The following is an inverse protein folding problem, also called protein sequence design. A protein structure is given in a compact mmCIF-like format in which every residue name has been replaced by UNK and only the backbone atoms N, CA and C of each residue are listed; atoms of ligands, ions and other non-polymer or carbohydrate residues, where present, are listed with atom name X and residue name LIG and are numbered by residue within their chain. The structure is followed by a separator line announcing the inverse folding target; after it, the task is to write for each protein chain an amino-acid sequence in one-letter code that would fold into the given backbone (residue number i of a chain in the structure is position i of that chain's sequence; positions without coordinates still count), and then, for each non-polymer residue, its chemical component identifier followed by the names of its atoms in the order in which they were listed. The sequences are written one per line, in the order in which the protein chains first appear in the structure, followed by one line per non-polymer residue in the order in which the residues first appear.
data_IF_979031078589
#
_entry.id   IF_979031078589
#
_cell.length_a   1.000
_cell.length_b   1.000
_cell.length_c   1.000
_cell.angle_alpha   90.00
_cell.angle_beta   90.00
_cell.angle_gamma   90.00
#
_symmetry.space_group_name_H-M   'P 1'
#
loop_
_entity.id
_entity.type
_entity.pdbx_description
1 polymer ?
#
# COMPACT_ATOMS: atom_id res chain seq x y z
N UNK A 1 11.25 -8.03 13.15
CA UNK A 1 9.66 -8.71 12.48
C UNK A 1 9.22 -7.74 11.91
N UNK A 2 8.97 -7.49 10.27
CA UNK A 2 8.27 -6.80 9.27
C UNK A 2 7.44 -8.01 8.02
N UNK A 3 7.78 -8.69 8.42
CA UNK A 3 7.17 -9.40 7.14
C UNK A 3 6.56 -9.64 7.30
N UNK A 4 5.01 -10.04 7.75
CA UNK A 4 3.53 -9.87 7.81
C UNK A 4 3.08 -8.85 7.60
N UNK A 5 3.25 -7.54 7.74
CA UNK A 5 3.23 -6.31 6.80
C UNK A 5 3.77 -6.31 5.53
N UNK A 6 4.67 -6.89 5.09
CA UNK A 6 5.11 -6.67 3.98
C UNK A 6 4.54 -7.90 3.15
N UNK A 7 4.20 -8.75 3.45
CA UNK A 7 3.40 -10.09 2.97
C UNK A 7 1.59 -9.35 2.91
N UNK A 8 1.41 -8.60 4.25
CA UNK A 8 -0.34 -8.05 3.46
C UNK A 8 -0.21 -7.02 2.75
N UNK A 9 0.59 -6.39 2.78
CA UNK A 9 0.50 -5.24 2.03
C UNK A 9 0.91 -5.53 0.30
N UNK A 10 1.49 -6.88 0.39
CA UNK A 10 2.01 -7.21 -1.38
C UNK A 10 0.75 -8.22 -1.54
N UNK A 11 0.19 -8.76 -0.49
CA UNK A 11 -1.13 -9.16 -0.86
C UNK A 11 -1.84 -8.59 -1.45
N UNK A 12 -2.46 -7.13 -0.57
CA UNK A 12 -3.23 -6.10 -0.70
C UNK A 12 -3.29 -5.06 -2.38
N UNK A 13 -2.17 -4.93 -2.56
CA UNK A 13 -1.33 -4.15 -3.66
C UNK A 13 -2.05 -5.57 -5.21
N UNK A 14 -1.54 -6.10 -4.53
CA UNK A 14 -1.62 -7.62 -5.84
C UNK A 14 -3.01 -7.20 -6.06
N UNK A 15 -3.86 -7.78 -5.09
CA UNK A 15 -5.47 -7.82 -5.27
C UNK A 15 -5.95 -6.92 -5.88
N UNK A 16 -6.07 -5.27 -5.04
CA UNK A 16 -6.27 -4.30 -6.25
C UNK A 16 -5.31 -4.04 -7.57
N UNK A 17 -4.71 -4.32 -7.92
CA UNK A 17 -4.18 -4.69 -9.32
C UNK A 17 -5.14 -5.44 -10.36
N UNK A 18 -5.24 -6.73 -9.41
CA UNK A 18 -6.40 -7.12 -10.33
C UNK A 18 -8.15 -6.53 -10.80
N UNK A 19 -8.47 -6.38 -9.37
CA UNK A 19 -9.38 -5.47 -9.06
C UNK A 19 -9.54 -4.63 -10.47
N UNK A 20 -8.57 -3.33 -10.54
CA UNK A 20 -8.62 -2.19 -11.27
C UNK A 20 -8.54 -2.60 -12.57
N UNK A 21 -7.46 -3.31 -12.76
CA UNK A 21 -7.62 -4.24 -14.32
C UNK A 21 -8.75 -4.85 -15.17
N UNK A 22 -9.20 -6.06 -14.00
CA UNK A 22 -10.83 -6.44 -14.09
C UNK A 22 -11.81 -5.17 -14.71
N UNK A 23 -12.31 -3.88 -13.51
CA UNK A 23 -12.88 -3.26 -13.82
C UNK A 23 -12.41 -1.71 -14.86
N UNK A 24 -11.66 -2.19 -15.88
CA UNK A 24 -10.56 -1.01 -16.35
C UNK A 24 -10.89 0.39 -15.71
N UNK A 25 -10.63 0.16 -14.30
CA UNK A 25 -10.28 1.67 -13.65
C UNK A 25 -8.83 2.18 -13.30
N UNK A 26 -8.47 3.61 -13.14
CA UNK A 26 -7.37 4.08 -12.91
C UNK A 26 -5.93 3.31 -13.37
N UNK A 27 -6.16 3.59 -15.16
CA UNK A 27 -4.56 2.85 -15.68
C UNK A 27 -3.70 3.38 -15.27
N UNK A 28 -3.36 4.40 -14.75
CA UNK A 28 -1.95 4.92 -13.55
C UNK A 28 -1.54 4.63 -12.84
N UNK A 29 -2.57 4.19 -11.77
CA UNK A 29 -2.71 3.52 -10.61
C UNK A 29 -2.41 2.15 -11.26
N UNK A 30 -2.70 1.25 -12.33
CA UNK A 30 -2.61 0.07 -12.09
C UNK A 30 -1.41 -0.30 -12.68
N UNK A 31 -0.36 0.67 -13.58
CA UNK A 31 0.98 1.26 -13.98
C UNK A 31 2.02 1.35 -12.97
N UNK A 32 1.71 2.04 -11.98
CA UNK A 32 2.54 2.44 -10.53
C UNK A 32 2.56 0.92 -9.63
N UNK A 33 1.60 0.60 -9.47
CA UNK A 33 1.20 -0.95 -8.56
C UNK A 33 1.43 -1.77 -9.19
N UNK A 34 1.74 -2.16 -11.04
CA UNK A 34 2.42 -3.43 -11.49
C UNK A 34 4.02 -2.95 -11.14
N UNK A 35 4.57 -1.66 -11.22
CA UNK A 35 5.34 -1.34 -10.84
C UNK A 35 6.62 -1.51 -9.67
N UNK A 36 5.43 -0.71 -8.69
CA UNK A 36 6.17 -1.21 -7.09
C UNK A 36 5.81 -2.70 -7.10
N UNK A 37 5.08 -3.64 -7.25
CA UNK A 37 5.33 -5.12 -7.34
C UNK A 37 6.20 -5.55 -8.04
N UNK A 38 6.64 -5.37 -9.24
CA UNK A 38 7.99 -5.53 -10.07
C UNK A 38 8.86 -5.36 -9.22
N UNK A 39 9.32 -4.06 -8.87
CA UNK A 39 10.27 -3.50 -7.65
C UNK A 39 10.51 -4.25 -6.22
N UNK A 40 9.40 -5.04 -6.16
CA UNK A 40 9.53 -6.14 -4.50
C UNK A 40 9.93 -7.24 -5.37
N UNK A 41 9.54 -7.95 -6.30
CA UNK A 41 10.17 -9.11 -6.77
C UNK A 41 11.49 -9.45 -6.96
N UNK A 42 11.95 -7.80 -8.09
CA UNK A 42 13.21 -7.62 -8.19
C UNK A 42 14.42 -7.75 -6.52
N UNK A 43 13.66 -7.12 -5.78
CA UNK A 43 14.32 -7.27 -4.63
C UNK A 43 14.88 -8.56 -4.04
N UNK A 44 13.70 -9.33 -4.39
CA UNK A 44 14.06 -10.81 -3.49
C UNK A 44 15.70 -11.26 -4.26
N UNK A 45 16.12 -11.87 -3.11
CA UNK A 45 17.63 -12.42 -3.74
C UNK A 45 17.78 -13.86 -3.88
N UNK A 46 18.02 -14.31 -5.06
CA UNK A 46 17.92 -15.71 -5.38
C UNK A 46 18.78 -16.81 -4.71
N UNK A 47 19.56 -16.15 -4.00
CA UNK A 47 20.74 -17.16 -3.37
C UNK A 47 20.11 -17.51 -2.05
N UNK A 48 19.10 -16.49 -1.69
CA UNK A 48 18.62 -16.86 0.00
C UNK A 48 17.69 -18.14 -0.11
N UNK A 49 18.07 -18.73 0.90
CA UNK A 49 17.42 -20.49 0.57
C UNK A 49 16.41 -20.46 1.28
N UNK A 50 15.12 -19.06 1.20
CA UNK A 50 13.77 -19.04 1.37
C UNK A 50 13.53 -18.85 -0.10
N UNK A 51 13.97 -17.92 -0.64
CA UNK A 51 13.46 -17.64 -2.02
C UNK A 51 13.78 -18.85 -2.96
N UNK A 52 14.77 -19.23 -2.96
CA UNK A 52 15.60 -20.85 -4.37
C UNK A 52 14.35 -21.55 -4.29
N UNK A 53 13.60 -22.31 -3.34
CA UNK A 53 12.47 -22.81 -3.85
C UNK A 53 11.39 -22.23 -4.96
N UNK A 54 11.30 -21.04 -5.06
CA UNK A 54 10.27 -19.82 -5.61
C UNK A 54 11.13 -19.32 -6.62
N UNK A 55 12.18 -20.00 -7.30
CA UNK A 55 12.86 -19.28 -7.88
C UNK A 55 12.22 -19.43 -9.84
N UNK A 56 11.60 -20.12 -10.10
CA UNK A 56 10.79 -20.27 -11.63
C UNK A 56 9.76 -19.00 -11.12
N UNK A 57 8.68 -18.62 -10.17
CA UNK A 57 8.10 -17.77 -9.73
C UNK A 57 8.70 -15.98 -9.76
N UNK A 58 9.65 -16.10 -9.12
CA UNK A 58 10.66 -15.16 -9.23
C UNK A 58 11.11 -14.53 -10.40
N UNK A 59 11.71 -15.12 -11.35
CA UNK A 59 12.44 -15.08 -12.41
C UNK A 59 11.09 -14.80 -13.59
N UNK A 60 9.78 -15.56 -13.40
CA UNK A 60 8.74 -15.23 -14.09
C UNK A 60 8.22 -13.24 -14.01
N UNK A 61 8.03 -13.21 -12.62
CA UNK A 61 7.51 -11.86 -12.37
C UNK A 61 8.68 -10.52 -11.94
N UNK A 62 9.67 -11.34 -12.49
CA UNK A 62 10.86 -9.97 -12.69
C UNK A 62 10.76 -9.34 -14.12
N UNK A 63 9.67 -9.86 -15.00
CA UNK A 63 9.70 -9.40 -15.99
C UNK A 63 8.07 -8.32 -16.03
N UNK A 64 8.20 -6.71 -16.64
CA UNK A 64 7.40 -6.12 -16.27
C UNK A 64 5.88 -6.38 -17.17
N UNK A 65 6.09 -7.12 -18.27
CA UNK A 65 4.98 -7.56 -19.04
C UNK A 65 3.96 -8.68 -18.02
N UNK A 66 4.63 -9.35 -17.34
CA UNK A 66 3.80 -10.46 -16.52
C UNK A 66 2.71 -9.52 -15.95
N UNK A 67 2.98 -8.36 -15.48
CA UNK A 67 2.21 -7.43 -14.85
C UNK A 67 1.10 -6.64 -15.70
N UNK A 68 1.29 -6.84 -16.57
CA UNK A 68 0.28 -5.46 -17.90
C UNK A 68 -1.29 -6.41 -17.43
N UNK A 69 -1.34 -7.86 -17.26
CA UNK A 69 -2.65 -8.61 -17.53
C UNK A 69 -2.23 -9.75 -16.12
N UNK A 70 -2.68 -9.36 -14.80
CA UNK A 70 -2.76 -10.47 -14.08
C UNK A 70 -4.20 -10.35 -13.72
N UNK A 71 -4.60 -12.20 -13.76
CA UNK A 71 -5.77 -12.72 -13.89
C UNK A 71 -5.54 -12.97 -12.51
N UNK A 72 -6.96 -13.58 -11.81
CA UNK A 72 -7.17 -13.89 -10.35
C UNK A 72 -6.41 -14.79 -9.78
N UNK A 73 -6.18 -15.75 -10.88
CA UNK A 73 -5.49 -17.33 -10.45
C UNK A 73 -4.16 -17.18 -10.69
N UNK A 74 -3.49 -16.42 -11.37
CA UNK A 74 -2.30 -15.61 -11.48
C UNK A 74 -2.19 -15.02 -10.04
N UNK A 75 -2.67 -14.28 -9.53
CA UNK A 75 -2.26 -13.62 -8.34
C UNK A 75 -2.48 -14.35 -7.21
N UNK A 76 -3.34 -15.60 -7.28
CA UNK A 76 -3.30 -16.20 -6.07
C UNK A 76 -2.10 -17.51 -5.87
N UNK A 77 -1.75 -17.77 -7.35
CA UNK A 77 -0.12 -18.07 -7.38
C UNK A 77 0.76 -17.28 -6.79
N UNK A 78 0.52 -15.82 -7.41
CA UNK A 78 1.34 -15.34 -7.07
C UNK A 78 1.64 -14.87 -5.43
N UNK A 79 0.77 -14.28 -5.07
CA UNK A 79 0.59 -14.46 -3.36
C UNK A 79 0.80 -15.51 -3.09
N UNK A 80 1.19 -16.74 -3.29
CA UNK A 80 0.91 -18.31 -2.36
C UNK A 80 2.39 -18.11 -2.24
N UNK A 81 3.54 -17.70 -3.48
CA UNK A 81 4.94 -17.95 -3.59
C UNK A 81 5.63 -16.81 -3.40
N UNK A 82 5.01 -15.45 -3.53
CA UNK A 82 6.02 -14.46 -3.38
C UNK A 82 5.84 -13.60 -1.98
N UNK A 83 4.29 -13.39 -1.72
CA UNK A 83 4.34 -12.79 -0.47
C UNK A 83 4.90 -12.98 1.01
N UNK A 84 5.19 -13.80 1.45
CA UNK A 84 6.07 -14.21 2.59
C UNK A 84 7.16 -14.01 2.05
N UNK A 85 8.19 -14.03 1.40
CA UNK A 85 9.36 -13.72 0.33
C UNK A 85 10.26 -12.43 0.94
N UNK A 86 11.25 -11.96 1.88
CA UNK A 86 11.89 -11.58 2.20
C UNK A 86 11.95 -10.82 1.02
N UNK A 87 11.77 -9.37 0.67
CA UNK A 87 12.17 -8.57 -0.39
C UNK A 87 12.95 -7.36 0.63
N UNK A 88 14.31 -6.91 0.13
CA UNK A 88 15.11 -5.95 0.79
C UNK A 88 14.58 -4.51 -0.21
N UNK A 89 14.22 -4.66 -1.21
CA UNK A 89 13.61 -3.38 -1.97
C UNK A 89 12.24 -2.87 -1.64
N UNK A 90 11.70 -3.42 -0.38
CA UNK A 90 10.34 -2.62 -0.42
C UNK A 90 11.63 -1.14 0.34
N UNK A 91 11.55 -0.28 -0.59
CA UNK A 91 11.90 0.96 -0.76
C UNK A 91 11.21 1.72 0.84
N UNK A 92 10.24 1.23 1.36
CA UNK A 92 10.03 1.86 2.40
C UNK A 92 10.32 1.54 3.99
N UNK A 93 10.98 -0.06 3.86
CA UNK A 93 11.46 -0.65 4.86
C UNK A 93 13.10 -0.69 4.68
N UNK A 94 13.98 -0.03 3.74
CA UNK A 94 15.53 0.09 3.93
C UNK A 94 15.89 0.70 4.85
N UNK A 95 15.18 1.17 5.76
CA UNK A 95 15.50 2.23 7.05
C UNK A 95 14.75 1.57 8.22
N UNK A 96 15.69 1.16 9.39
CA UNK A 96 15.15 -0.36 10.51
C UNK A 96 15.12 1.28 11.36
N UNK A 97 13.39 1.38 11.44
CA UNK A 97 12.70 2.07 12.70
C UNK A 97 11.33 1.33 12.80
N UNK A 98 10.88 2.19 14.00
CA UNK A 98 9.40 2.07 14.08
C UNK A 98 8.38 3.46 12.89
N UNK A 99 9.24 4.68 12.58
CA UNK A 99 8.45 4.81 11.32
C UNK A 99 8.07 4.37 9.86
N UNK A 100 8.90 3.21 9.81
CA UNK A 100 8.44 2.50 8.35
C UNK A 100 7.31 1.64 8.59
N UNK A 101 7.36 1.29 9.78
CA UNK A 101 6.26 0.03 10.55
C UNK A 101 4.66 1.42 10.54
N UNK A 102 4.61 2.63 10.72
CA UNK A 102 3.58 3.34 11.02
C UNK A 102 3.34 3.70 9.37
N UNK A 103 4.27 4.01 8.14
CA UNK A 103 4.01 4.21 7.17
C UNK A 103 3.58 3.06 6.61
N UNK A 104 4.08 1.96 6.21
CA UNK A 104 3.53 0.69 5.45
C UNK A 104 1.94 0.05 6.16
N UNK A 105 1.98 0.44 7.59
CA UNK A 105 0.29 0.28 8.25
C UNK A 105 -0.65 1.18 7.69
N UNK A 106 -0.32 2.60 7.51
CA UNK A 106 -1.03 3.70 6.97
C UNK A 106 -1.30 2.88 5.07
N UNK A 107 -0.13 2.83 4.41
CA UNK A 107 -0.29 2.53 3.28
C UNK A 107 -1.33 1.01 2.93
N UNK A 108 -1.36 0.06 4.27
CA UNK A 108 -2.15 -0.77 4.17
C UNK A 108 -3.49 -0.56 3.91
N UNK A 109 -3.71 0.27 5.33
CA UNK A 109 -4.91 0.83 5.65
C UNK A 109 -6.03 1.30 4.06
N UNK A 110 -5.35 2.63 3.61
CA UNK A 110 -5.71 3.08 2.58
C UNK A 110 -5.88 1.90 1.32
N UNK A 111 -5.00 1.09 0.84
CA UNK A 111 -5.07 -0.01 0.04
C UNK A 111 -6.12 -1.08 0.47
N UNK A 112 -6.71 -1.34 1.11
CA UNK A 112 -7.90 -1.94 1.86
C UNK A 112 -9.04 -0.92 1.83
N UNK A 113 -9.23 0.54 1.82
CA UNK A 113 -10.51 1.43 1.62
C UNK A 113 -10.23 0.88 -0.05
N UNK A 114 -9.38 1.11 -0.86
CA UNK A 114 -9.37 1.31 -2.34
C UNK A 114 -9.80 -0.25 -2.90
N UNK A 115 -9.71 -1.30 -2.28
CA UNK A 115 -10.21 -2.32 -2.93
C UNK A 115 -11.43 -2.57 -2.13
N UNK A 116 -12.12 -2.02 -1.17
CA UNK A 116 -13.35 -2.02 -0.78
C UNK A 116 -14.13 -1.10 -1.86
N UNK A 117 -13.67 -0.13 -2.16
CA UNK A 117 -14.41 0.72 -3.22
C UNK A 117 -14.38 0.08 -4.43
N UNK A 118 -13.66 -0.59 -5.09
CA UNK A 118 -13.62 -1.15 -5.98
C UNK A 118 -14.22 -2.19 -6.05
N UNK A 119 -14.75 -2.51 -5.25
CA UNK A 119 -15.66 -4.09 -5.32
C UNK A 119 -17.01 -3.44 -4.84
N UNK A 120 -17.16 -2.30 -4.25
CA UNK A 120 -18.45 -2.00 -3.88
C UNK A 120 -19.12 -1.98 -2.74
N UNK A 121 -18.01 -2.06 -1.35
CA UNK A 121 -18.53 -2.72 -0.36
C UNK A 121 -19.04 -1.25 0.18
N UNK A 122 -20.24 -1.73 1.00
CA UNK A 122 -20.88 -0.42 2.14
C UNK A 122 -19.60 0.45 2.71
N UNK A 123 -20.10 1.58 2.99
CA UNK A 123 -19.22 2.14 3.86
C UNK A 123 -19.86 2.58 4.71
N UNK A 124 -19.62 3.18 6.17
CA UNK A 124 -17.84 3.61 6.29
C UNK A 124 -17.35 1.76 6.43
N UNK A 125 -16.18 1.60 5.74
CA UNK A 125 -15.32 0.15 6.42
C UNK A 125 -14.53 0.77 7.28
N UNK A 126 -13.95 -0.69 8.16
CA UNK A 126 -13.01 -0.02 9.70
C UNK A 126 -11.44 0.99 9.17
N UNK A 127 -11.07 0.68 7.92
CA UNK A 127 -9.88 1.16 7.22
C UNK A 127 -10.32 2.79 7.23
N UNK A 128 -11.81 3.08 6.48
CA UNK A 128 -11.52 4.52 6.97
C UNK A 128 -11.53 5.13 8.25
N UNK A 129 -12.35 4.79 9.35
CA UNK A 129 -12.55 5.41 10.68
C UNK A 129 -10.70 5.47 10.67
N UNK A 130 -9.65 4.46 10.94
CA UNK A 130 -8.79 4.56 10.95
C UNK A 130 -7.62 5.15 10.27
N UNK A 131 -8.16 5.09 9.12
CA UNK A 131 -7.28 6.56 8.39
C UNK A 131 -7.86 8.11 8.81
N UNK A 132 -9.11 8.16 8.92
CA UNK A 132 -9.74 9.52 9.95
C UNK A 132 -8.60 9.97 11.29
N UNK A 133 -8.78 8.54 12.07
CA UNK A 133 -7.98 9.28 13.13
C UNK A 133 -6.60 9.51 13.29
N UNK A 134 -5.87 8.82 12.54
CA UNK A 134 -4.71 9.01 11.68
C UNK A 134 -4.87 10.51 10.97
N UNK A 135 -5.39 11.44 10.28
CA UNK A 135 -5.37 12.34 9.68
C UNK A 135 -5.66 13.30 10.91
N UNK A 136 -6.58 13.20 11.81
CA UNK A 136 -6.82 14.03 12.68
C UNK A 136 -5.97 14.06 13.92
N UNK A 137 -5.28 12.58 14.19
CA UNK A 137 -3.82 13.37 15.06
C UNK A 137 -2.42 14.04 14.60
N UNK A 138 -2.55 13.44 13.47
CA UNK A 138 -1.33 14.63 12.52
C UNK A 138 -1.96 16.07 12.62
N UNK A 139 -3.58 16.63 12.02
CA UNK A 139 -4.02 17.55 12.24
C UNK A 139 -4.13 18.17 13.14
N UNK A 140 -3.78 16.99 14.87
CA UNK A 140 -3.83 18.26 16.22
C UNK A 140 -2.74 18.46 16.08
N UNK A 141 -1.48 17.94 15.22
CA UNK A 141 -0.43 18.65 15.88
C UNK A 141 0.34 19.82 14.73
N UNK A 142 0.47 20.98 15.78
CA UNK A 142 0.28 22.37 14.80
C UNK A 142 1.98 22.20 13.82
N UNK A 143 2.86 21.72 13.58
CA UNK A 143 3.62 21.58 12.67
C UNK A 143 2.99 20.97 11.19
N UNK A 144 3.04 19.81 11.23
CA UNK A 144 2.06 18.67 10.21
C UNK A 144 0.99 19.21 10.21
N UNK A 145 0.18 19.99 10.74
CA UNK A 145 -1.35 20.56 10.45
C UNK A 145 -0.82 21.65 9.58
N UNK A 146 0.64 22.64 9.15
CA UNK A 146 0.78 23.68 8.48
C UNK A 146 1.03 22.79 7.31
N UNK A 147 2.13 21.74 7.26
CA UNK A 147 2.61 21.21 6.10
C UNK A 147 1.47 20.59 5.23
N UNK A 148 0.32 20.30 5.90
CA UNK A 148 -1.03 19.25 5.78
C UNK A 148 -1.31 20.02 4.58
N UNK A 149 -1.72 19.43 3.27
CA UNK A 149 -2.40 19.66 1.94
C UNK A 149 -3.48 19.54 2.18
N UNK A 150 -4.52 20.13 1.36
CA UNK A 150 -5.51 19.81 1.67
C UNK A 150 -6.26 18.67 1.03
N UNK A 151 -6.07 17.88 0.48
CA UNK A 151 -6.78 16.49 1.09
C UNK A 151 -6.39 16.07 2.08
N UNK A 152 -5.68 16.30 2.91
CA UNK A 152 -5.63 15.78 4.40
C UNK A 152 -6.69 16.36 4.80
N UNK A 153 -6.60 17.68 5.08
CA UNK A 153 -7.49 18.60 5.62
C UNK A 153 -9.25 18.14 5.52
N UNK A 154 -9.45 17.87 4.27
CA UNK A 154 -10.56 17.35 3.66
C UNK A 154 -10.90 16.14 3.79
N UNK A 155 -9.90 15.04 3.92
CA UNK A 155 -9.88 13.55 4.71
C UNK A 155 -10.29 13.57 5.90
N UNK A 156 -10.43 14.94 6.92
CA UNK A 156 -10.92 14.74 8.52
C UNK A 156 -12.03 14.96 8.26
N UNK A 157 -13.11 15.12 7.40
CA UNK A 157 -14.53 15.35 7.50
C UNK A 157 -14.91 14.01 6.58
N UNK A 158 -16.13 13.99 7.36
CA UNK A 158 -17.19 13.01 6.60
C UNK A 158 -17.62 13.05 4.94
N UNK A 159 -17.95 14.13 4.64
CA UNK A 159 -18.40 14.54 3.54
C UNK A 159 -16.98 14.26 2.54
N UNK A 160 -16.07 14.51 2.70
CA UNK A 160 -14.84 14.20 1.56
C UNK A 160 -15.27 12.43 1.18
N UNK A 161 -15.17 11.67 2.65
CA UNK A 161 -15.71 10.37 2.22
C UNK A 161 -17.05 9.74 1.80
N UNK A 162 -17.57 10.53 1.71
CA UNK A 162 -19.14 10.03 0.77
C UNK A 162 -18.90 10.38 -0.74
N UNK A 163 -18.07 11.28 -1.18
CA UNK A 163 -17.89 11.45 -2.28
C UNK A 163 -16.18 11.04 -3.01
N UNK A 164 -15.23 10.55 -1.97
CA UNK A 164 -13.91 10.00 -2.27
C UNK A 164 -13.84 8.86 -3.30
N UNK A 165 -13.33 8.46 -4.40
CA UNK A 165 -12.93 7.65 -5.35
C UNK A 165 -11.44 7.02 -4.99
N UNK A 166 -11.18 5.81 -5.67
CA UNK A 166 -9.64 5.28 -5.54
C UNK A 166 -8.93 6.15 -5.60
N UNK A 167 -8.86 7.06 -6.51
CA UNK A 167 -7.69 7.93 -6.99
C UNK A 167 -7.34 9.53 -5.96
N UNK A 168 -8.62 9.53 -5.13
CA UNK A 168 -8.66 10.52 -4.30
C UNK A 168 -7.75 10.11 -2.93
N UNK A 169 -8.13 8.97 -2.28
CA UNK A 169 -7.33 7.89 -1.89
C UNK A 169 -5.90 7.65 -2.05
N UNK A 170 -5.17 7.49 -3.19
CA UNK A 170 -3.98 7.44 -3.65
C UNK A 170 -3.43 8.57 -3.45
N UNK A 171 -4.11 9.80 -3.73
CA UNK A 171 -3.95 11.03 -3.95
C UNK A 171 -3.60 11.20 -1.93
N UNK A 172 -4.17 11.07 -1.03
CA UNK A 172 -4.59 11.40 -0.04
C UNK A 172 -3.42 10.37 1.15
N UNK A 173 -2.92 8.95 0.31
CA UNK A 173 -1.65 8.56 1.08
C UNK A 173 -0.52 8.71 0.62
N UNK A 174 -0.34 9.63 -0.87
CA UNK A 174 0.45 10.00 -1.04
C UNK A 174 1.49 11.61 -0.20
N UNK A 175 -0.03 12.26 0.22
CA UNK A 175 0.33 13.42 1.26
C UNK A 175 0.81 12.99 2.65
N UNK A 176 -0.31 12.23 3.33
CA UNK A 176 -0.31 11.52 4.29
C UNK A 176 1.08 11.11 4.68
N UNK A 177 1.81 10.20 3.83
CA UNK A 177 2.76 9.18 3.94
C UNK A 177 3.97 9.97 4.20
N UNK A 178 4.55 11.00 3.48
CA UNK A 178 5.86 11.95 4.49
C UNK A 178 5.20 12.34 5.98
N UNK A 179 4.16 12.99 6.69
CA UNK A 179 4.09 13.43 7.45
C UNK A 179 3.48 12.46 8.46
N UNK A 180 3.55 10.70 8.42
CA UNK A 180 3.56 9.88 9.70
C UNK A 180 4.88 9.07 10.35
N UNK A 181 6.13 9.52 9.37
CA UNK A 181 7.46 9.01 9.72
C UNK A 181 8.05 10.47 10.67
N UNK A 182 7.44 11.59 10.47
CA UNK A 182 8.23 12.57 11.00
C UNK A 182 6.92 12.58 12.39
N UNK A 183 6.20 12.35 12.67
CA UNK A 183 5.37 13.37 14.20
C UNK A 183 5.60 11.76 15.11
N UNK A 184 5.66 10.68 14.78
CA UNK A 184 5.99 9.37 15.91
C UNK A 184 7.29 9.51 16.70
N UNK A 185 8.20 10.22 16.70
CA UNK A 185 9.39 10.39 17.11
C UNK A 185 8.70 11.26 18.08
N UNK A 186 7.92 11.98 18.40
CA UNK A 186 7.74 13.30 19.40
C UNK A 186 6.50 12.82 20.36
N UNK A 187 6.32 11.58 20.70
CA UNK A 187 5.18 11.01 21.24
C UNK A 187 6.07 9.68 22.62
N UNK A 188 7.39 9.55 22.59
CA UNK A 188 7.98 8.81 23.63
C UNK A 188 8.47 10.03 25.00
N UNK A 189 7.42 10.47 25.63
CA UNK A 189 8.04 11.31 26.75
C UNK A 189 7.13 11.23 27.59
#
# INVERSE_FOLDING_TARGET
MNTALAEQLFTSRTNLLVELQRAHANPDLCDELATVLQLHVLGMHTADAEVRPHLRVVEKYRMRSEWNRLSAGRAADLIAHLAALPSPDDATIVNDGAACDSRCRLDLLIVVAQLALVRGDARPSDAQIHIRDIVEDLLSNSAEAILADQVVRDASTDAWWSGADVADLERLRRAVRPLVGDATELSVG
#
